data_IF_432818695915
#
_entry.id   IF_432818695915
#
_cell.length_a   1.000
_cell.length_b   1.000
_cell.length_c   1.000
_cell.angle_alpha   90.00
_cell.angle_beta   90.00
_cell.angle_gamma   90.00
#
_symmetry.space_group_name_H-M   'P 1'
#
loop_
_entity.id
_entity.type
_entity.pdbx_description
1 polymer ?
#
# COMPACT_ATOMS: atom_id res chain seq x y z
N UNK A 1 -6.51 -3.77 19.20
CA UNK A 1 -4.76 -4.44 18.53
C UNK A 1 -4.72 -3.95 17.37
N UNK A 2 -4.11 -3.07 16.98
CA UNK A 2 -4.02 -2.40 15.44
C UNK A 2 -2.73 -3.18 14.96
N UNK A 3 -2.69 -4.01 13.70
CA UNK A 3 -1.66 -4.09 12.80
C UNK A 3 -1.23 -3.06 11.61
N UNK A 4 0.13 -2.71 11.90
CA UNK A 4 0.82 -2.08 11.30
C UNK A 4 1.61 -3.13 10.28
N UNK A 5 1.52 -2.57 8.71
CA UNK A 5 2.34 -2.90 7.70
C UNK A 5 3.11 -1.72 6.75
N UNK A 6 3.77 -1.83 6.05
CA UNK A 6 4.75 -1.38 5.05
C UNK A 6 4.54 -1.63 4.04
N UNK A 7 3.66 -1.05 2.70
CA UNK A 7 3.65 -0.97 1.64
C UNK A 7 4.65 -0.38 0.93
N UNK A 8 4.88 -1.15 -0.42
CA UNK A 8 5.27 -0.09 -1.46
C UNK A 8 4.36 -0.21 -2.59
N UNK A 9 4.38 1.01 -3.13
CA UNK A 9 3.41 1.43 -4.66
C UNK A 9 4.04 0.81 -5.35
N UNK A 10 3.92 -0.07 -5.97
CA UNK A 10 4.74 -0.89 -7.48
C UNK A 10 4.23 0.14 -8.82
N UNK A 11 2.98 -0.15 -8.88
CA UNK A 11 2.38 0.36 -10.34
C UNK A 11 1.22 0.90 -9.50
N UNK A 12 0.75 2.50 -10.86
CA UNK A 12 -0.72 2.99 -10.36
C UNK A 12 -1.45 3.13 -11.92
N UNK A 13 -2.47 1.93 -11.97
CA UNK A 13 -2.86 2.08 -13.65
C UNK A 13 -3.53 3.39 -13.50
N UNK A 14 -3.50 3.90 -14.89
CA UNK A 14 -5.06 4.77 -14.74
C UNK A 14 -5.84 5.01 -16.38
N UNK A 15 -7.01 5.06 -15.26
CA UNK A 15 -8.35 5.01 -16.36
C UNK A 15 -7.56 5.70 -17.64
N UNK A 16 -8.14 5.06 -18.90
CA UNK A 16 -8.20 6.30 -19.72
C UNK A 16 -8.56 8.07 -20.03
N UNK A 17 -10.17 7.53 -19.23
CA UNK A 17 -10.75 9.00 -18.85
C UNK A 17 -10.39 9.70 -17.63
N UNK A 18 -9.39 9.34 -17.17
CA UNK A 18 -8.51 9.89 -15.78
C UNK A 18 -9.67 9.75 -14.55
N UNK A 19 -10.64 9.14 -14.41
CA UNK A 19 -12.04 8.81 -13.96
C UNK A 19 -11.61 8.17 -12.83
N UNK A 20 -10.80 7.15 -12.50
CA UNK A 20 -10.27 6.22 -11.37
C UNK A 20 -8.83 5.97 -11.81
N UNK A 21 -8.08 5.63 -10.38
CA UNK A 21 -6.33 5.10 -10.37
C UNK A 21 -6.83 3.48 -9.52
N UNK A 22 -6.12 2.42 -10.09
CA UNK A 22 -5.90 1.44 -9.55
C UNK A 22 -4.30 1.22 -8.90
N UNK A 23 -4.41 1.52 -8.00
CA UNK A 23 -3.02 1.42 -6.79
C UNK A 23 -3.00 -0.11 -6.40
N UNK A 24 -1.62 -0.71 -6.90
CA UNK A 24 -1.07 -2.28 -6.92
C UNK A 24 0.43 -1.69 -5.81
N UNK A 25 0.10 -2.40 -4.98
CA UNK A 25 0.93 -2.36 -3.15
C UNK A 25 1.25 -3.62 -3.10
N UNK A 26 2.73 -3.80 -2.72
CA UNK A 26 3.39 -4.86 -2.10
C UNK A 26 4.10 -4.50 -0.49
N UNK A 27 3.51 -5.50 0.33
CA UNK A 27 4.55 -5.36 1.48
C UNK A 27 6.01 -4.96 1.25
N UNK A 28 6.92 -4.17 1.88
CA UNK A 28 8.59 -4.30 1.82
C UNK A 28 8.77 -5.32 2.93
N UNK A 29 9.48 -6.32 2.32
CA UNK A 29 9.88 -7.24 3.04
C UNK A 29 11.69 -6.88 3.12
N UNK A 30 12.21 -5.98 2.50
CA UNK A 30 13.64 -5.60 2.38
C UNK A 30 14.21 -6.23 3.75
N UNK A 31 15.90 -6.52 3.36
CA UNK A 31 16.85 -7.36 4.55
C UNK A 31 17.22 -6.40 5.71
N UNK A 32 16.77 -5.25 5.82
CA UNK A 32 16.87 -3.89 6.66
C UNK A 32 16.34 -4.67 8.12
N UNK A 33 17.32 -3.53 9.46
CA UNK A 33 17.09 -4.37 10.52
C UNK A 33 15.78 -3.91 11.15
N UNK A 34 15.20 -2.78 11.09
CA UNK A 34 13.79 -2.58 11.18
C UNK A 34 12.71 -3.79 10.46
N UNK A 35 13.17 -3.92 9.39
CA UNK A 35 12.03 -4.65 8.58
C UNK A 35 12.00 -6.26 9.07
N UNK A 36 13.22 -6.63 9.60
CA UNK A 36 13.34 -8.19 9.60
C UNK A 36 12.96 -8.18 11.23
N UNK A 37 12.34 -7.17 12.31
CA UNK A 37 11.48 -7.66 13.07
C UNK A 37 10.32 -7.69 12.64
N UNK A 38 10.09 -6.88 11.51
CA UNK A 38 8.58 -7.05 11.16
C UNK A 38 8.31 -8.23 10.04
N UNK A 39 8.92 -8.33 9.20
CA UNK A 39 8.78 -9.36 8.11
C UNK A 39 8.91 -10.73 8.79
N UNK A 40 9.22 -10.75 10.10
CA UNK A 40 8.64 -12.22 10.73
C UNK A 40 7.58 -12.80 10.93
N UNK A 41 6.55 -11.84 11.00
CA UNK A 41 5.38 -12.05 11.73
C UNK A 41 4.05 -11.66 10.59
N UNK A 42 4.64 -11.29 9.36
CA UNK A 42 3.64 -10.16 8.17
C UNK A 42 3.85 -11.17 6.84
N UNK A 43 3.31 -12.23 6.76
CA UNK A 43 3.20 -13.29 5.67
C UNK A 43 2.84 -12.25 3.84
N UNK A 44 3.53 -12.48 3.08
CA UNK A 44 3.38 -11.98 1.88
C UNK A 44 1.85 -11.12 1.66
N UNK A 45 1.62 -10.06 1.08
CA UNK A 45 0.57 -9.29 1.00
C UNK A 45 0.28 -8.49 -0.37
N UNK A 46 -1.11 -8.53 -0.77
CA UNK A 46 -1.19 -7.45 -1.84
C UNK A 46 -2.28 -6.57 -1.40
N UNK A 47 -2.28 -5.29 -2.20
CA UNK A 47 -3.13 -4.33 -1.50
C UNK A 47 -3.02 -3.81 -2.99
N UNK A 48 -4.50 -4.13 -3.47
CA UNK A 48 -5.23 -3.32 -4.40
C UNK A 48 -6.24 -2.58 -3.98
N UNK A 49 -6.43 -1.10 -4.43
CA UNK A 49 -7.22 0.03 -4.02
C UNK A 49 -7.51 0.16 -5.39
N UNK A 50 -8.62 0.51 -5.47
CA UNK A 50 -9.70 1.34 -6.83
C UNK A 50 -9.59 2.51 -6.25
N UNK A 51 -9.35 3.97 -6.59
CA UNK A 51 -9.44 5.15 -6.27
C UNK A 51 -10.59 5.65 -6.89
N UNK A 52 -11.79 6.34 -6.91
CA UNK A 52 -12.34 7.26 -7.79
C UNK A 52 -12.31 8.70 -7.25
N UNK A 53 -11.50 8.80 -6.33
CA UNK A 53 -11.61 10.37 -5.74
C UNK A 53 -10.61 10.72 -5.90
N UNK A 54 -10.31 11.86 -7.40
CA UNK A 54 -9.71 12.87 -7.30
C UNK A 54 -8.60 13.81 -6.50
N UNK A 55 -8.86 13.55 -5.31
CA UNK A 55 -8.41 14.46 -4.73
C UNK A 55 -7.32 13.44 -3.88
N UNK A 56 -7.49 12.04 -3.99
CA UNK A 56 -6.96 11.06 -3.66
C UNK A 56 -5.68 10.26 -4.38
N UNK A 57 -5.93 10.74 -5.74
CA UNK A 57 -4.76 10.62 -6.72
C UNK A 57 -3.57 11.18 -6.61
N UNK A 58 -3.38 11.91 -6.04
CA UNK A 58 -1.80 12.84 -6.10
C UNK A 58 -1.50 12.41 -4.64
N UNK A 59 -1.98 11.60 -3.82
CA UNK A 59 -1.65 11.14 -2.92
C UNK A 59 -0.89 9.59 -2.71
N UNK A 60 -0.77 9.32 -3.72
CA UNK A 60 0.10 8.20 -4.01
C UNK A 60 0.53 8.01 -5.52
N UNK A 61 2.25 7.65 -5.17
CA UNK A 61 3.27 7.93 -6.14
C UNK A 61 4.06 6.58 -6.62
N UNK A 62 4.31 6.06 -7.50
CA UNK A 62 4.65 5.19 -7.87
C UNK A 62 6.20 4.88 -7.13
N UNK A 63 6.73 3.81 -6.63
CA UNK A 63 7.88 3.62 -6.18
C UNK A 63 8.21 4.13 -4.72
N UNK A 64 7.07 4.73 -3.72
CA UNK A 64 6.98 5.25 -2.64
C UNK A 64 6.56 4.05 -1.69
N UNK A 65 7.00 4.27 -0.44
CA UNK A 65 6.74 3.66 0.29
C UNK A 65 5.50 4.29 1.41
N UNK A 66 4.81 3.25 1.85
CA UNK A 66 3.16 3.75 2.74
C UNK A 66 2.78 2.87 3.33
N UNK A 67 2.39 3.92 5.19
CA UNK A 67 2.07 2.67 6.17
C UNK A 67 0.93 2.31 6.22
N UNK A 68 -0.03 1.29 6.62
CA UNK A 68 -1.39 0.78 6.61
C UNK A 68 -1.48 0.31 7.76
N UNK A 69 -2.78 1.00 9.10
CA UNK A 69 -2.93 0.66 9.77
C UNK A 69 -3.83 -0.42 9.54
N UNK A 70 -4.63 -1.31 10.02
CA UNK A 70 -5.63 -2.13 9.98
C UNK A 70 -5.85 -2.90 11.37
N UNK A 71 -7.12 -2.01 11.84
CA UNK A 71 -7.78 -2.56 12.71
C UNK A 71 -9.15 -2.75 13.00
N UNK A 72 -9.74 -3.76 13.66
CA UNK A 72 -11.86 -4.11 13.39
C UNK A 72 -12.12 -3.04 13.48
N UNK A 73 -12.95 -3.01 12.02
CA UNK A 73 -14.10 -2.58 12.10
C UNK A 73 -15.26 -2.48 12.93
N UNK A 74 -16.16 -1.86 13.81
CA UNK A 74 -17.08 -1.68 14.39
C UNK A 74 -18.36 -2.12 13.55
#
# INVERSE_FOLDING_TARGET
MSVRAKFRCHFIQKAEDDSHRTIHMSPVTADTAENKAWSKYTPGGLLQMHISNPAAFELFEQGKEYYIDIQPAE
#
